data_IF_858273009791
#
_entry.id   IF_858273009791
#
_cell.length_a   1.000
_cell.length_b   1.000
_cell.length_c   1.000
_cell.angle_alpha   90.00
_cell.angle_beta   90.00
_cell.angle_gamma   90.00
#
_symmetry.space_group_name_H-M   'P 1'
#
loop_
_entity.id
_entity.type
_entity.pdbx_description
1 polymer ?
#
# COMPACT_ATOMS: atom_id res chain seq x y z
N UNK A 1 -34.65 35.77 43.82
CA UNK A 1 -33.49 34.79 43.80
C UNK A 1 -33.91 33.49 42.94
N UNK A 2 -33.00 34.10 42.06
CA UNK A 2 -32.90 33.09 40.47
C UNK A 2 -31.53 32.86 40.03
N UNK A 3 -30.78 31.45 40.44
CA UNK A 3 -29.40 31.77 40.15
C UNK A 3 -29.38 30.44 38.37
N UNK A 4 -29.33 31.21 37.66
CA UNK A 4 -29.61 30.58 36.46
C UNK A 4 -27.77 29.88 36.25
N UNK A 5 -28.08 28.57 36.50
CA UNK A 5 -26.26 28.14 36.13
C UNK A 5 -26.06 27.43 34.53
N UNK A 6 -25.21 28.31 34.25
CA UNK A 6 -24.92 28.69 32.82
C UNK A 6 -24.07 27.06 32.75
N UNK A 7 -24.64 26.05 31.93
CA UNK A 7 -24.20 24.47 31.53
C UNK A 7 -22.41 25.25 30.46
N UNK A 8 -21.92 24.35 31.52
CA UNK A 8 -20.25 24.40 30.63
C UNK A 8 -20.55 23.04 29.18
N UNK A 9 -20.60 23.47 28.17
CA UNK A 9 -20.52 22.19 27.31
C UNK A 9 -18.74 22.02 26.71
N UNK A 10 -18.33 20.84 27.46
CA UNK A 10 -16.73 20.55 27.05
C UNK A 10 -17.10 19.71 25.87
N UNK A 11 -16.72 20.55 24.59
CA UNK A 11 -16.59 19.54 23.72
C UNK A 11 -15.19 19.13 23.21
N UNK A 12 -15.33 17.70 23.78
CA UNK A 12 -13.99 16.87 23.63
C UNK A 12 -14.02 16.63 22.03
N UNK A 13 -13.06 17.06 21.54
CA UNK A 13 -12.83 16.74 19.92
C UNK A 13 -12.55 15.44 20.46
N UNK A 14 -13.11 13.78 20.14
CA UNK A 14 -12.33 12.87 19.76
C UNK A 14 -11.63 12.86 18.53
N UNK A 15 -10.37 13.32 18.11
CA UNK A 15 -9.78 12.90 17.39
C UNK A 15 -9.12 11.43 17.56
N UNK A 16 -9.93 10.67 16.87
CA UNK A 16 -9.32 9.59 16.39
C UNK A 16 -8.59 9.83 15.61
N UNK A 17 -7.14 9.73 16.24
CA UNK A 17 -6.12 9.93 15.47
C UNK A 17 -5.80 8.47 15.08
N UNK A 18 -6.70 8.06 13.69
CA UNK A 18 -5.86 7.04 13.31
C UNK A 18 -4.23 6.26 13.58
N UNK A 19 -3.82 5.99 14.20
CA UNK A 19 -2.37 5.91 15.11
C UNK A 19 -1.58 4.94 14.48
N UNK A 20 -1.60 4.22 13.29
CA UNK A 20 -0.99 3.42 12.53
C UNK A 20 -0.93 4.10 11.06
N UNK A 21 -0.31 5.13 10.76
CA UNK A 21 0.66 5.96 9.85
C UNK A 21 2.34 5.02 10.10
N UNK A 22 2.10 3.88 10.73
CA UNK A 22 3.55 3.66 11.01
C UNK A 22 4.22 3.61 9.62
N UNK A 23 5.48 3.44 10.05
CA UNK A 23 6.64 3.47 8.61
C UNK A 23 6.58 1.96 8.57
N UNK A 24 6.33 2.01 7.00
CA UNK A 24 6.62 0.54 6.36
C UNK A 24 7.70 0.10 6.25
N UNK A 25 7.91 -1.38 7.16
CA UNK A 25 9.03 -1.79 6.53
C UNK A 25 9.34 -2.64 5.58
N UNK A 26 10.07 -2.98 4.92
CA UNK A 26 10.63 -3.90 4.00
C UNK A 26 9.86 -5.32 4.41
N UNK A 27 10.18 -5.31 5.58
CA UNK A 27 10.12 -6.85 6.03
C UNK A 27 8.56 -6.84 6.00
N UNK A 28 7.81 -6.09 6.16
CA UNK A 28 6.70 -5.90 6.34
C UNK A 28 5.76 -6.69 4.62
N UNK A 29 6.23 -6.02 4.07
CA UNK A 29 6.24 -5.99 2.31
C UNK A 29 6.14 -7.62 2.13
N UNK A 30 7.43 -8.40 2.66
CA UNK A 30 7.60 -9.95 2.38
C UNK A 30 6.42 -11.16 2.34
N UNK A 31 6.36 -11.75 1.66
CA UNK A 31 5.51 -12.66 1.28
C UNK A 31 4.30 -12.43 -0.20
N UNK A 32 3.30 -13.35 0.27
CA UNK A 32 2.16 -13.26 -1.33
C UNK A 32 1.17 -12.45 -0.49
N UNK A 33 0.48 -11.68 -1.74
CA UNK A 33 -0.58 -10.81 -1.51
C UNK A 33 -1.69 -11.25 -2.96
N UNK A 34 -2.56 -11.79 -2.38
CA UNK A 34 -3.68 -11.68 -3.69
C UNK A 34 -4.86 -10.80 -3.60
N UNK A 35 -4.94 -9.89 -4.50
CA UNK A 35 -5.82 -9.03 -5.36
C UNK A 35 -7.33 -9.20 -4.48
N UNK A 36 -8.46 -8.63 -3.62
CA UNK A 36 -8.83 -8.92 -2.74
C UNK A 36 -10.76 -8.61 -3.68
N UNK A 37 -11.02 -7.92 -4.82
CA UNK A 37 -12.39 -7.78 -5.37
C UNK A 37 -12.10 -9.12 -6.48
N UNK A 38 -11.42 -9.04 -7.04
CA UNK A 38 -11.15 -10.42 -8.02
C UNK A 38 -10.37 -11.35 -8.49
N UNK A 39 -9.80 -11.40 -6.92
CA UNK A 39 -8.81 -12.60 -6.65
C UNK A 39 -7.99 -13.00 -7.94
N UNK A 40 -7.61 -12.12 -8.70
CA UNK A 40 -6.74 -12.43 -10.57
C UNK A 40 -5.45 -12.34 -10.47
N UNK A 41 -5.34 -11.15 -9.36
CA UNK A 41 -3.50 -10.80 -9.05
C UNK A 41 -3.33 -10.42 -7.87
N UNK A 42 -1.83 -11.44 -7.75
CA UNK A 42 -1.14 -11.86 -7.13
C UNK A 42 0.35 -10.81 -7.02
N UNK A 43 0.76 -10.58 -5.65
CA UNK A 43 1.90 -9.64 -5.44
C UNK A 43 2.45 -10.43 -4.70
N UNK A 44 4.14 -11.03 -5.20
CA UNK A 44 5.14 -11.38 -4.58
C UNK A 44 6.16 -10.82 -4.06
N UNK A 45 6.16 -10.01 -2.93
CA UNK A 45 7.52 -9.21 -2.27
C UNK A 45 8.64 -10.53 -1.72
N UNK A 46 9.88 -10.24 -2.26
CA UNK A 46 10.81 -11.14 -1.80
C UNK A 46 12.33 -10.26 -2.08
N UNK A 47 13.41 -10.50 -1.47
CA UNK A 47 14.53 -10.03 -1.38
C UNK A 47 15.68 -11.22 -2.50
N UNK A 48 16.22 -10.75 -3.37
CA UNK A 48 16.80 -11.42 -3.91
C UNK A 48 18.24 -11.52 -3.26
N UNK A 49 19.27 -12.32 -4.13
CA UNK A 49 20.88 -12.19 -3.82
C UNK A 49 21.00 -10.72 -4.09
N UNK A 50 22.04 -10.23 -3.56
CA UNK A 50 22.73 -8.82 -3.76
C UNK A 50 21.26 -7.66 -2.91
N UNK A 51 21.07 -8.05 -1.47
CA UNK A 51 19.79 -7.38 -1.20
C UNK A 51 19.10 -6.42 -2.21
N UNK A 52 18.64 -6.77 -3.05
CA UNK A 52 17.73 -6.27 -3.91
C UNK A 52 16.30 -7.09 -3.81
N UNK A 53 15.54 -5.82 -3.39
CA UNK A 53 14.06 -5.95 -3.55
C UNK A 53 13.33 -5.73 -4.45
N UNK A 54 12.42 -6.72 -4.79
CA UNK A 54 11.66 -7.55 -5.74
C UNK A 54 10.41 -7.36 -5.80
N UNK A 55 9.19 -7.10 -6.57
CA UNK A 55 7.59 -7.45 -6.39
C UNK A 55 7.79 -8.59 -7.29
N UNK A 56 6.97 -9.59 -7.27
CA UNK A 56 6.61 -10.29 -8.87
C UNK A 56 5.08 -9.95 -8.47
N UNK A 57 4.93 -9.55 -9.87
CA UNK A 57 3.61 -9.13 -10.34
C UNK A 57 3.03 -10.53 -11.45
N UNK A 58 2.09 -11.67 -10.55
CA UNK A 58 1.19 -12.54 -11.30
C UNK A 58 -0.21 -11.78 -11.12
N UNK A 59 -0.59 -11.77 -12.89
CA UNK A 59 -1.87 -11.48 -13.37
C UNK A 59 -2.48 -12.64 -14.46
N UNK A 60 -3.39 -12.32 -14.38
CA UNK A 60 -4.62 -13.47 -15.77
C UNK A 60 -4.21 -12.79 -17.18
N UNK A 61 -3.87 -11.63 -16.89
CA UNK A 61 -3.41 -10.86 -17.75
C UNK A 61 -1.60 -10.92 -18.27
N UNK A 62 -1.57 -11.04 -19.33
CA UNK A 62 0.20 -11.13 -19.37
C UNK A 62 0.91 -9.60 -19.26
N UNK A 63 -0.14 -8.97 -19.93
CA UNK A 63 0.75 -7.14 -20.02
C UNK A 63 1.53 -6.73 -18.51
N UNK A 64 2.27 -6.15 -19.06
CA UNK A 64 2.98 -6.04 -17.79
C UNK A 64 3.16 -6.76 -16.31
N UNK A 65 3.03 -8.20 -16.71
CA UNK A 65 3.04 -9.25 -15.62
C UNK A 65 4.80 -9.10 -15.63
N UNK A 66 5.17 -10.10 -13.99
CA UNK A 66 6.32 -10.13 -13.58
C UNK A 66 7.41 -9.23 -12.88
N UNK A 67 8.70 -9.49 -13.59
CA UNK A 67 9.01 -8.78 -12.14
C UNK A 67 9.18 -7.13 -12.41
N UNK A 68 9.04 -6.33 -11.12
CA UNK A 68 9.51 -5.24 -10.45
C UNK A 68 10.38 -4.85 -9.96
N UNK A 69 11.47 -4.06 -9.60
CA UNK A 69 12.02 -3.33 -8.78
C UNK A 69 11.39 -2.71 -7.86
N UNK A 70 11.67 -2.60 -6.82
CA UNK A 70 11.12 -1.76 -5.49
C UNK A 70 12.10 -1.10 -4.88
N UNK A 71 11.55 -0.17 -4.42
CA UNK A 71 11.73 1.05 -3.50
C UNK A 71 10.92 1.98 -2.71
N UNK A 72 11.35 1.58 -0.89
CA UNK A 72 10.20 2.21 -0.47
C UNK A 72 10.31 3.52 0.27
N UNK A 73 9.03 4.47 -0.19
CA UNK A 73 10.44 5.93 0.02
C UNK A 73 9.73 6.39 0.99
N UNK A 74 9.46 7.97 2.20
CA UNK A 74 8.84 8.50 3.20
C UNK A 74 7.65 8.58 2.45
N UNK A 75 6.59 8.79 3.65
CA UNK A 75 5.10 8.94 3.34
C UNK A 75 4.37 8.13 2.94
N UNK A 76 4.60 7.08 2.97
CA UNK A 76 3.96 5.51 2.47
C UNK A 76 3.73 5.76 1.17
N UNK A 77 4.84 6.07 0.39
CA UNK A 77 5.26 5.96 -0.68
C UNK A 77 6.03 4.68 -1.12
N UNK A 78 5.75 4.33 -2.62
CA UNK A 78 6.61 3.11 -3.11
C UNK A 78 7.10 3.52 -4.51
N UNK A 79 8.27 2.68 -4.37
CA UNK A 79 8.63 3.59 -5.68
C UNK A 79 8.80 2.19 -7.00
N UNK A 80 8.22 2.25 -8.05
CA UNK A 80 8.29 0.66 -8.68
C UNK A 80 8.99 0.68 -10.07
N UNK A 81 9.50 -0.05 -10.51
CA UNK A 81 9.93 0.16 -12.00
C UNK A 81 9.85 -1.66 -12.62
N UNK A 82 9.22 -1.91 -13.65
CA UNK A 82 9.01 -2.86 -14.24
C UNK A 82 10.22 -3.15 -15.29
N UNK A 83 11.09 -4.40 -14.97
CA UNK A 83 12.31 -4.71 -15.30
C UNK A 83 12.29 -5.20 -16.71
N UNK A 84 11.25 -5.45 -17.41
CA UNK A 84 11.14 -5.74 -18.65
C UNK A 84 10.79 -4.38 -19.49
N UNK A 85 10.57 -3.30 -18.79
CA UNK A 85 10.48 -1.91 -19.95
C UNK A 85 11.48 -2.15 -20.66
N UNK A 86 11.83 -1.37 -21.64
CA UNK A 86 12.60 -0.51 -22.65
C UNK A 86 13.22 0.55 -22.12
N UNK A 87 12.39 1.06 -20.83
CA UNK A 87 13.22 2.39 -20.24
C UNK A 87 13.02 1.99 -18.83
N UNK A 88 13.77 2.36 -18.10
CA UNK A 88 14.39 2.52 -16.20
C UNK A 88 13.73 3.55 -16.46
N UNK A 89 11.70 3.58 -16.22
CA UNK A 89 11.69 4.89 -15.53
C UNK A 89 10.58 3.90 -14.13
N UNK A 90 10.55 4.68 -12.95
CA UNK A 90 10.08 4.33 -12.00
C UNK A 90 8.88 5.42 -11.29
N UNK A 91 7.49 4.55 -11.16
CA UNK A 91 6.49 5.30 -10.74
C UNK A 91 6.33 5.32 -9.41
N UNK A 92 5.58 6.37 -8.86
CA UNK A 92 5.40 6.30 -7.40
C UNK A 92 4.11 6.53 -7.17
N UNK A 93 4.14 5.22 -6.04
CA UNK A 93 2.46 4.91 -5.72
C UNK A 93 2.37 4.97 -4.46
N UNK A 94 1.04 5.51 -4.20
CA UNK A 94 0.97 5.68 -2.23
C UNK A 94 0.55 4.09 -2.12
N UNK A 95 1.19 3.58 -0.35
CA UNK A 95 0.81 2.43 -0.33
C UNK A 95 0.83 2.08 1.38
N UNK A 96 0.05 1.88 1.48
CA UNK A 96 -0.42 1.24 3.20
C UNK A 96 -0.51 -0.20 3.60
N UNK A 97 0.10 -1.08 4.79
CA UNK A 97 -0.28 -2.08 5.59
C UNK A 97 -1.56 -1.39 6.52
N UNK A 98 -2.39 -2.42 6.94
CA UNK A 98 -3.31 -2.01 7.86
C UNK A 98 -3.67 -3.58 8.38
N UNK A 99 -3.36 -4.48 9.44
CA UNK A 99 -3.10 -5.80 9.73
C UNK A 99 -2.65 -6.91 8.41
N UNK A 100 -3.58 -7.24 8.19
CA UNK A 100 -3.32 -8.80 6.91
C UNK A 100 -3.60 -8.02 5.60
N UNK A 101 -3.65 -6.97 5.46
CA UNK A 101 -4.51 -5.97 4.19
C UNK A 101 -3.07 -4.79 4.04
N UNK A 102 -2.84 -5.18 2.30
CA UNK A 102 -2.10 -4.22 1.69
C UNK A 102 -3.27 -3.29 0.81
N UNK A 103 -2.83 -2.16 0.85
CA UNK A 103 -3.38 -1.02 0.17
C UNK A 103 -2.33 -0.26 -0.77
N UNK A 104 -2.46 -0.29 -2.36
CA UNK A 104 -2.08 0.28 -3.18
C UNK A 104 -2.73 1.76 -4.00
N UNK A 105 -2.78 2.95 -4.43
CA UNK A 105 -3.32 3.73 -4.82
C UNK A 105 -2.62 3.77 -6.70
N UNK A 106 -3.43 4.14 -7.00
CA UNK A 106 -3.04 4.32 -8.42
C UNK A 106 -2.03 3.33 -9.64
N UNK A 107 -1.65 2.14 -8.03
CA UNK A 107 -0.83 0.92 -8.81
C UNK A 107 -1.19 0.71 -10.39
N UNK A 108 -0.39 0.36 -11.05
CA UNK A 108 -0.56 -0.13 -12.78
C UNK A 108 -1.32 0.62 -13.47
N UNK A 109 -1.87 -0.08 -14.47
CA UNK A 109 -2.89 1.09 -15.32
C UNK A 109 -4.54 1.01 -14.91
N UNK A 110 -4.34 1.28 -13.67
CA UNK A 110 -5.80 1.25 -12.92
C UNK A 110 -5.99 2.83 -12.76
N UNK A 111 -7.52 3.34 -13.29
CA UNK A 111 -7.99 4.33 -13.24
C UNK A 111 -7.30 5.29 -12.01
N UNK A 112 -7.20 6.34 -12.30
CA UNK A 112 -7.06 7.92 -11.38
C UNK A 112 -7.68 7.47 -10.58
N UNK A 113 -7.54 7.83 -8.99
CA UNK A 113 -8.43 7.64 -7.87
C UNK A 113 -8.83 5.80 -7.50
N UNK A 114 -8.33 5.59 -7.88
CA UNK A 114 -8.37 3.82 -7.91
C UNK A 114 -7.59 3.13 -6.44
N UNK A 115 -8.01 2.70 -5.91
CA UNK A 115 -7.14 1.92 -4.43
C UNK A 115 -7.34 0.48 -5.00
N UNK A 116 -6.36 -0.05 -5.01
CA UNK A 116 -6.43 -1.66 -5.02
C UNK A 116 -5.97 -2.38 -3.38
N UNK A 117 -7.14 -3.40 -3.52
CA UNK A 117 -6.38 -3.76 -1.96
C UNK A 117 -5.96 -5.28 -2.01
N UNK A 118 -4.90 -5.83 -1.05
CA UNK A 118 -4.69 -7.27 -1.63
C UNK A 118 -4.72 -7.54 0.11
N UNK A 119 -4.98 -8.93 -0.06
CA UNK A 119 -4.67 -9.89 1.64
C UNK A 119 -3.45 -10.75 1.34
N UNK A 120 -2.83 -10.50 2.42
CA UNK A 120 -1.66 -11.25 2.86
C UNK A 120 -2.19 -13.12 2.70
N UNK A 121 -1.49 -14.14 2.14
CA UNK A 121 -2.13 -15.24 1.84
C UNK A 121 -0.97 -16.15 2.72
N UNK A 122 0.25 -15.91 2.84
CA UNK A 122 0.72 -16.27 3.34
C UNK A 122 2.52 -15.62 3.75
#
# INVERSE_FOLDING_TARGET
>A
MKRGIIALFALTVLSCTDENSGIIDVKDLRGNWIEVKNTTDTLSFATLFDDKELVFLRRAELFRSGPYEYELLPNNRISIHWMLASTMTFNEYYIKITGDKLTIGNFYESPSGKILTFKKID
#
